data_IF_581430844368
#
_entry.id   IF_581430844368
#
_cell.length_a   1.000
_cell.length_b   1.000
_cell.length_c   1.000
_cell.angle_alpha   90.00
_cell.angle_beta   90.00
_cell.angle_gamma   90.00
#
_symmetry.space_group_name_H-M   'P 1'
#
loop_
_entity.id
_entity.type
_entity.pdbx_description
1 polymer ?
#
# COMPACT_ATOMS: atom_id res chain seq x y z
N UNK A 1 -0.41 11.96 -1.84
CA UNK A 1 -1.79 11.76 -2.25
C UNK A 1 -2.48 11.68 -0.51
N UNK A 2 -3.75 12.17 -0.10
CA UNK A 2 -4.04 11.91 1.37
C UNK A 2 -5.82 12.04 0.72
N UNK A 3 -6.56 10.99 1.72
CA UNK A 3 -8.19 10.37 1.66
C UNK A 3 -8.46 10.60 3.08
N UNK A 4 -10.15 10.99 3.15
CA UNK A 4 -10.32 10.60 4.61
C UNK A 4 -11.77 10.38 3.94
N UNK A 5 -12.33 9.03 4.94
CA UNK A 5 -13.55 8.45 4.79
C UNK A 5 -14.10 8.45 5.98
N UNK A 6 -14.90 9.13 6.86
CA UNK A 6 -15.15 8.81 8.17
C UNK A 6 -13.79 9.15 9.20
N UNK A 7 -14.02 7.89 9.94
CA UNK A 7 -12.90 7.83 10.54
C UNK A 7 -11.60 6.90 9.59
N UNK A 8 -12.00 7.06 9.01
CA UNK A 8 -10.74 5.94 8.47
C UNK A 8 -9.58 7.48 7.44
N UNK A 9 -8.35 7.45 7.86
CA UNK A 9 -7.43 8.13 7.19
C UNK A 9 -6.34 7.57 6.17
N UNK A 10 -6.10 8.17 4.89
CA UNK A 10 -4.78 7.85 4.26
C UNK A 10 -4.28 8.36 4.26
N UNK A 11 -2.63 8.21 3.96
CA UNK A 11 -2.07 9.13 3.01
C UNK A 11 -0.92 8.21 2.51
N UNK A 12 -0.86 8.54 1.31
CA UNK A 12 0.13 7.92 0.25
C UNK A 12 1.52 8.22 -0.13
N UNK A 13 2.58 8.63 -0.56
CA UNK A 13 3.59 9.20 -1.17
C UNK A 13 4.46 7.92 -1.61
N UNK A 14 5.13 8.39 -3.34
CA UNK A 14 5.54 7.94 -4.16
C UNK A 14 5.41 8.08 -5.31
N UNK A 15 6.69 7.55 -6.32
CA UNK A 15 6.19 7.51 -7.89
C UNK A 15 5.87 6.60 -8.35
N UNK A 16 4.86 7.34 -9.54
CA UNK A 16 3.77 6.41 -10.56
C UNK A 16 4.57 6.63 -11.64
N UNK A 17 4.16 5.44 -12.45
CA UNK A 17 5.32 5.50 -13.76
C UNK A 17 4.19 5.08 -13.98
N UNK A 18 4.52 5.20 -16.04
CA UNK A 18 3.82 3.80 -17.32
C UNK A 18 4.57 2.91 -17.71
N UNK A 19 4.93 2.16 -17.62
CA UNK A 19 5.27 0.98 -18.24
C UNK A 19 5.14 1.17 -19.55
N UNK A 20 6.22 0.33 -20.66
CA UNK A 20 6.23 0.37 -21.88
C UNK A 20 4.94 -0.56 -22.23
N UNK A 21 4.16 -0.95 -21.79
CA UNK A 21 3.18 -1.94 -21.29
C UNK A 21 1.73 -0.97 -20.75
N UNK A 22 0.86 -0.26 -21.23
CA UNK A 22 0.19 0.71 -20.87
C UNK A 22 -0.34 0.83 -19.24
N UNK A 23 0.61 0.68 -18.51
CA UNK A 23 -0.02 -0.19 -17.22
C UNK A 23 0.90 1.44 -16.46
N UNK A 24 -0.27 1.55 -15.57
CA UNK A 24 0.49 1.92 -14.03
C UNK A 24 1.51 0.86 -13.10
N UNK A 25 2.87 1.57 -13.22
CA UNK A 25 4.14 0.90 -12.11
C UNK A 25 4.61 1.72 -11.38
N UNK A 26 5.03 1.02 -10.39
CA UNK A 26 5.98 2.40 -9.65
C UNK A 26 5.68 2.01 -7.72
N UNK A 27 6.47 2.76 -7.46
CA UNK A 27 6.46 2.16 -5.48
C UNK A 27 5.84 3.34 -4.26
N UNK A 28 4.85 3.39 -4.08
CA UNK A 28 4.02 3.87 -3.26
C UNK A 28 4.22 3.66 -1.19
N UNK A 29 4.25 4.33 -0.71
CA UNK A 29 4.62 4.55 0.96
C UNK A 29 3.32 4.82 1.00
N UNK A 30 2.63 4.07 1.88
CA UNK A 30 0.60 4.21 2.69
C UNK A 30 1.18 3.92 4.08
N UNK A 31 0.27 5.54 4.56
CA UNK A 31 0.38 5.11 5.67
C UNK A 31 -1.39 5.72 6.10
N UNK A 32 -2.28 4.78 7.17
CA UNK A 32 -3.39 4.80 7.39
C UNK A 32 -3.54 4.55 8.94
N UNK A 33 -4.87 5.59 9.30
CA UNK A 33 -5.76 5.31 10.72
C UNK A 33 -7.39 4.88 10.12
N UNK A 34 -7.38 3.97 11.12
CA UNK A 34 -8.97 3.78 10.74
C UNK A 34 -9.17 2.52 10.09
N UNK A 35 -8.34 2.27 9.36
CA UNK A 35 -8.24 1.02 8.28
C UNK A 35 -8.13 -0.24 9.07
N UNK A 36 -8.97 -1.28 9.19
CA UNK A 36 -9.01 -2.70 9.46
C UNK A 36 -8.57 -3.81 8.42
N UNK A 37 -8.56 -3.70 7.44
CA UNK A 37 -8.26 -4.79 6.57
C UNK A 37 -7.81 -3.90 4.96
N UNK A 38 -7.15 -4.56 4.42
CA UNK A 38 -6.47 -4.44 2.62
C UNK A 38 -6.35 -5.72 2.26
N UNK A 39 -7.31 -5.32 0.79
CA UNK A 39 -7.61 -6.43 -0.19
C UNK A 39 -7.76 -8.36 0.72
N UNK A 40 -8.88 -7.54 2.45
CA UNK A 40 -8.85 -8.98 2.37
C UNK A 40 -7.86 -9.36 3.95
N UNK A 41 -6.77 -8.28 3.50
CA UNK A 41 -5.80 -8.86 4.88
C UNK A 41 -6.13 -8.10 6.26
N UNK A 42 -6.27 -8.28 7.59
CA UNK A 42 -6.65 -7.58 8.23
C UNK A 42 -5.25 -6.14 8.65
N UNK A 43 -5.02 -5.56 8.97
CA UNK A 43 -3.91 -4.41 9.33
C UNK A 43 -3.19 -4.88 10.30
N UNK A 44 -3.69 -5.32 11.32
CA UNK A 44 -3.41 -5.56 12.80
C UNK A 44 -2.56 -6.87 12.38
N UNK A 45 -2.42 -7.80 11.21
CA UNK A 45 -2.40 -8.89 11.19
C UNK A 45 -0.81 -8.45 10.39
N UNK A 46 -0.66 -7.67 9.14
CA UNK A 46 0.15 -7.33 8.81
C UNK A 46 1.31 -6.88 9.49
N UNK A 47 1.03 -5.94 11.08
CA UNK A 47 1.53 -5.43 11.13
C UNK A 47 2.67 -5.79 12.68
N UNK A 48 1.41 -6.42 12.76
CA UNK A 48 2.24 -7.90 14.15
C UNK A 48 3.12 -9.22 13.68
N UNK A 49 2.32 -9.77 12.80
CA UNK A 49 3.14 -11.00 12.07
C UNK A 49 3.60 -11.03 10.82
N UNK A 50 3.78 -10.03 10.05
CA UNK A 50 4.54 -9.82 8.63
C UNK A 50 5.39 -8.92 9.09
N UNK A 51 5.24 -7.96 9.47
CA UNK A 51 6.66 -6.98 10.02
C UNK A 51 7.45 -7.35 11.13
N UNK A 52 7.24 -8.77 11.89
CA UNK A 52 8.18 -9.47 12.43
C UNK A 52 8.88 -10.32 11.75
N UNK A 53 8.43 -10.65 10.96
CA UNK A 53 8.95 -11.70 9.78
C UNK A 53 10.13 -10.64 9.18
N UNK A 54 9.54 -9.59 8.83
CA UNK A 54 9.88 -8.78 7.35
C UNK A 54 10.90 -7.70 8.30
N UNK A 55 12.05 -8.35 9.53
CA UNK A 55 12.44 -7.44 9.93
C UNK A 55 12.45 -5.96 10.33
N UNK A 56 11.62 -5.47 10.45
CA UNK A 56 11.14 -3.94 10.93
C UNK A 56 11.25 -3.06 10.45
N UNK A 57 10.98 -3.12 8.73
CA UNK A 57 11.37 -2.27 7.84
C UNK A 57 9.92 -1.99 7.67
N UNK A 58 8.69 -1.12 8.92
CA UNK A 58 8.04 -0.76 8.81
C UNK A 58 7.96 0.73 7.93
N UNK A 59 7.78 1.33 6.91
CA UNK A 59 7.90 2.78 6.48
C UNK A 59 8.09 3.61 7.32
N UNK A 60 9.59 4.42 7.95
CA UNK A 60 9.50 5.55 8.87
C UNK A 60 9.11 6.80 8.95
N UNK A 61 8.18 7.00 7.28
CA UNK A 61 8.00 8.19 7.51
C UNK A 61 6.14 7.84 7.24
N UNK A 62 5.70 7.69 8.23
CA UNK A 62 4.20 8.13 8.78
C UNK A 62 3.81 9.57 9.19
N UNK A 63 2.77 9.81 9.12
CA UNK A 63 2.23 11.30 9.17
C UNK A 63 1.79 11.24 10.69
N UNK A 64 1.82 11.85 11.81
CA UNK A 64 1.63 11.71 13.02
C UNK A 64 0.03 11.33 13.01
N UNK A 65 -0.14 10.51 14.02
CA UNK A 65 -1.26 9.91 13.86
C UNK A 65 -2.09 9.14 12.53
N UNK A 66 -1.07 8.28 11.89
CA UNK A 66 -1.48 7.75 11.04
C UNK A 66 -0.22 5.95 11.28
N UNK A 67 -0.73 5.41 11.23
CA UNK A 67 -0.02 3.94 11.36
C UNK A 67 0.34 3.66 9.63
N UNK A 68 2.12 3.47 9.38
CA UNK A 68 2.81 2.90 8.49
C UNK A 68 2.18 1.57 8.15
N UNK A 69 2.01 1.65 6.94
CA UNK A 69 1.60 0.32 6.22
C UNK A 69 2.47 -0.46 5.09
N UNK A 70 2.67 -1.79 4.77
CA UNK A 70 4.19 -2.12 4.09
C UNK A 70 3.82 -1.42 3.09
N UNK A 71 5.63 -1.43 2.74
CA UNK A 71 5.11 -0.57 0.88
C UNK A 71 4.47 -1.57 -0.26
N UNK A 72 3.90 -0.56 -0.75
CA UNK A 72 2.77 -0.84 -2.01
C UNK A 72 4.03 -0.78 -3.47
N UNK A 73 3.80 -2.06 -4.16
CA UNK A 73 4.37 -1.15 -5.75
C UNK A 73 3.79 -2.37 -6.30
N UNK A 74 3.41 -1.24 -7.60
CA UNK A 74 2.77 -1.90 -8.81
C UNK A 74 3.33 -1.82 -9.83
N UNK A 75 3.37 -3.54 -10.15
CA UNK A 75 4.00 -3.98 -11.40
C UNK A 75 3.23 -4.77 -12.16
N UNK A 76 3.25 -3.90 -13.82
CA UNK A 76 2.61 -5.05 -15.01
C UNK A 76 1.19 -4.78 -14.60
N UNK A 77 0.54 -3.98 -13.95
CA UNK A 77 -0.86 -3.94 -13.43
C UNK A 77 -0.89 -4.39 -12.25
N UNK A 78 -0.53 -4.97 -11.64
CA UNK A 78 -0.55 -5.89 -10.45
C UNK A 78 -0.25 -4.82 -9.14
N UNK A 79 -0.91 -5.12 -8.35
CA UNK A 79 -0.65 -4.79 -6.76
C UNK A 79 -0.61 -5.65 -5.85
N UNK A 80 1.15 -4.99 -5.19
CA UNK A 80 2.14 -5.75 -4.26
C UNK A 80 1.81 -5.05 -3.30
N UNK A 81 1.90 -5.70 -2.12
CA UNK A 81 2.02 -5.16 -0.72
C UNK A 81 2.55 -5.67 0.20
N UNK A 82 4.49 -5.00 0.26
CA UNK A 82 5.11 -5.83 0.29
C UNK A 82 6.21 -6.48 -0.16
N UNK A 83 6.19 -8.14 0.34
CA UNK A 83 6.60 -9.01 -0.56
C UNK A 83 4.99 -10.35 -1.28
N UNK A 84 3.87 -10.06 -0.55
CA UNK A 84 2.20 -10.10 -0.95
C UNK A 84 1.59 -9.56 -2.06
N UNK A 85 1.52 -10.13 -3.27
CA UNK A 85 0.63 -10.18 -4.19
C UNK A 85 -1.02 -9.62 -3.77
N UNK A 86 -1.34 -8.71 -3.63
CA UNK A 86 -2.72 -8.64 -3.48
C UNK A 86 -3.81 -9.20 -4.80
N UNK A 87 -5.07 -9.92 -4.23
CA UNK A 87 -5.60 -10.32 -4.94
C UNK A 87 -6.96 -9.77 -5.30
N UNK A 88 -6.49 -8.46 -5.64
CA UNK A 88 -7.49 -7.41 -6.40
C UNK A 88 -7.44 -7.49 -7.87
N UNK A 89 -8.51 -7.12 -8.33
CA UNK A 89 -8.30 -6.87 -10.43
C UNK A 89 -7.36 -6.28 -10.42
N UNK A 90 -6.87 -6.70 -11.54
CA UNK A 90 -5.69 -5.53 -12.20
C UNK A 90 -5.88 -4.13 -12.57
N UNK A 91 -5.29 -3.23 -12.42
CA UNK A 91 -5.59 -1.94 -13.02
C UNK A 91 -5.79 -1.80 -14.30
N UNK A 92 -6.30 -1.38 -14.62
CA UNK A 92 -6.84 -0.84 -16.14
C UNK A 92 -5.96 -0.26 -16.46
N UNK A 93 -5.39 -0.10 -17.49
CA UNK A 93 -4.68 0.35 -18.99
C UNK A 93 -4.79 1.44 -18.76
N UNK A 94 -4.05 3.03 -18.88
CA UNK A 94 -4.40 4.36 -18.98
C UNK A 94 -4.30 4.11 -20.53
N UNK A 95 -5.34 4.94 -21.42
CA UNK A 95 -5.89 5.32 -22.41
C UNK A 95 -6.47 6.22 -22.88
#
# INVERSE_FOLDING_TARGET
LSATKGAARIDGRGQLQLDPTPHIGGDLQLAAAGIDQIGGIRVGNLLGGLGGLLGGRASTSAPPGLTPLPPVSLREGRVFLGPIRLPLKPLLPLY
#
